data_IF_140468165403
#
_entry.id   IF_140468165403
#
_cell.length_a   1.000
_cell.length_b   1.000
_cell.length_c   1.000
_cell.angle_alpha   90.00
_cell.angle_beta   90.00
_cell.angle_gamma   90.00
#
_symmetry.space_group_name_H-M   'P 1'
#
loop_
_entity.id
_entity.type
_entity.pdbx_description
1 polymer ?
#
# COMPACT_ATOMS: atom_id res chain seq x y z
N UNK A 1 4.68 15.97 0.97
CA UNK A 1 5.76 15.00 0.97
C UNK A 1 5.27 13.41 -0.45
N UNK A 2 5.69 13.18 -0.64
CA UNK A 2 4.99 12.25 -2.07
C UNK A 2 5.32 10.72 -0.65
N UNK A 3 4.21 9.79 -0.48
CA UNK A 3 4.94 8.45 0.13
C UNK A 3 5.11 7.49 -1.45
N UNK A 4 5.95 6.23 -0.67
CA UNK A 4 6.64 5.30 -1.45
C UNK A 4 5.36 4.55 -2.61
N UNK A 5 4.44 4.60 -1.81
CA UNK A 5 3.39 3.74 -2.51
C UNK A 5 3.09 4.98 -3.64
N UNK A 6 2.82 5.74 -3.56
CA UNK A 6 2.49 6.75 -4.56
C UNK A 6 3.25 6.80 -5.67
N UNK A 7 4.72 7.00 -4.99
CA UNK A 7 5.79 7.01 -6.03
C UNK A 7 6.22 5.97 -6.79
N UNK A 8 5.54 4.64 -6.64
CA UNK A 8 5.90 3.52 -7.35
C UNK A 8 4.76 3.46 -7.81
N UNK A 9 3.37 4.22 -7.72
CA UNK A 9 1.91 3.82 -8.63
C UNK A 9 2.26 4.66 -9.82
N UNK A 10 2.83 6.12 -9.71
CA UNK A 10 3.25 7.12 -10.89
C UNK A 10 4.40 6.49 -11.37
N UNK A 11 5.24 5.57 -11.27
CA UNK A 11 6.41 4.76 -12.19
C UNK A 11 5.18 3.66 -12.80
N UNK A 12 4.39 3.44 -12.40
CA UNK A 12 3.40 2.59 -12.97
C UNK A 12 2.43 2.39 -13.76
N UNK A 13 2.25 4.60 -13.88
CA UNK A 13 1.25 5.17 -14.72
C UNK A 13 -0.46 4.69 -13.77
N UNK A 14 -0.47 4.29 -12.49
CA UNK A 14 -1.44 3.81 -11.39
C UNK A 14 -2.04 5.67 -11.15
N UNK A 15 -2.93 5.37 -11.20
CA UNK A 15 -3.77 6.53 -10.45
C UNK A 15 -4.20 6.10 -9.19
N UNK A 16 -4.74 6.94 -8.47
CA UNK A 16 -5.00 6.26 -6.91
C UNK A 16 -6.77 5.83 -7.06
N UNK A 17 -7.57 5.77 -8.13
CA UNK A 17 -8.62 5.06 -7.68
C UNK A 17 -8.18 3.54 -8.35
N UNK A 18 -7.34 3.51 -9.31
CA UNK A 18 -7.28 2.51 -10.11
C UNK A 18 -5.93 1.16 -8.43
N UNK A 19 -5.21 2.35 -8.09
CA UNK A 19 -4.57 1.66 -7.17
C UNK A 19 -5.34 0.77 -6.20
N UNK A 20 -6.97 2.13 -5.58
CA UNK A 20 -7.68 1.42 -4.38
C UNK A 20 -8.51 -0.01 -5.31
N UNK A 21 -8.82 0.21 -6.44
CA UNK A 21 -9.77 -0.58 -7.39
C UNK A 21 -9.29 -2.01 -7.47
N UNK A 22 -7.68 -2.23 -7.76
CA UNK A 22 -7.22 -3.28 -7.90
C UNK A 22 -6.29 -4.28 -6.12
N UNK A 23 -6.77 -2.89 -5.27
CA UNK A 23 -6.58 -3.77 -4.17
C UNK A 23 -8.12 -4.55 -2.94
N UNK A 24 -8.67 -3.82 -4.05
CA UNK A 24 -10.32 -4.22 -3.78
C UNK A 24 -10.58 -5.97 -4.04
N UNK A 25 -9.96 -5.62 -5.58
CA UNK A 25 -10.02 -7.23 -5.86
C UNK A 25 -9.07 -8.47 -5.44
N UNK A 26 -8.02 -7.78 -4.38
CA UNK A 26 -7.48 -8.49 -3.76
C UNK A 26 -7.97 -8.99 -2.57
N UNK A 27 -9.07 -8.66 -1.89
CA UNK A 27 -10.02 -8.63 -0.82
C UNK A 27 -8.89 -7.75 0.17
N UNK A 28 -8.55 -6.82 0.03
CA UNK A 28 -8.00 -5.39 0.84
C UNK A 28 -9.75 -4.75 1.00
N UNK A 29 -9.67 -4.21 2.34
CA UNK A 29 -10.90 -2.84 2.59
C UNK A 29 -10.30 -1.95 1.60
N UNK A 30 -11.34 -1.09 1.30
CA UNK A 30 -10.95 0.47 0.91
C UNK A 30 -10.72 1.25 2.01
N UNK A 31 -11.33 1.35 3.12
CA UNK A 31 -10.01 2.27 4.32
C UNK A 31 -9.04 1.87 4.24
N UNK A 32 -8.46 0.40 4.58
CA UNK A 32 -7.07 -0.04 4.80
C UNK A 32 -6.49 0.29 3.30
N UNK A 33 -6.64 0.39 2.35
CA UNK A 33 -6.14 0.52 0.62
C UNK A 33 -5.71 2.20 0.98
N UNK A 34 -6.38 3.11 1.02
CA UNK A 34 -6.59 4.37 1.54
C UNK A 34 -5.43 4.97 2.61
N UNK A 35 -5.42 4.19 3.99
CA UNK A 35 -4.03 4.35 4.91
C UNK A 35 -3.24 3.76 3.96
N UNK A 36 -3.00 2.88 3.24
CA UNK A 36 -1.74 2.20 2.36
C UNK A 36 -1.10 3.28 1.39
N UNK A 37 -2.19 3.91 0.77
CA UNK A 37 -1.60 5.20 0.09
C UNK A 37 -0.99 6.16 0.60
N UNK A 38 -1.36 6.12 1.34
CA UNK A 38 -1.21 7.73 2.90
C UNK A 38 0.26 7.46 3.28
N UNK A 39 0.97 5.74 3.26
CA UNK A 39 1.87 5.50 3.78
C UNK A 39 2.05 5.57 5.35
N UNK A 40 0.56 5.36 6.40
CA UNK A 40 0.56 5.22 7.09
C UNK A 40 1.49 3.76 7.70
N UNK A 41 1.48 3.13 7.19
CA UNK A 41 2.36 1.88 7.47
C UNK A 41 3.85 2.26 8.03
N UNK A 42 4.38 3.16 8.01
CA UNK A 42 5.99 4.06 7.93
C UNK A 42 5.78 4.06 9.33
N UNK A 43 4.62 4.32 10.00
CA UNK A 43 4.98 4.57 11.50
C UNK A 43 4.62 3.63 12.45
N UNK A 44 4.98 2.17 12.08
CA UNK A 44 4.48 1.39 12.71
C UNK A 44 5.49 0.61 12.91
N UNK A 45 5.89 0.41 14.55
CA UNK A 45 6.62 -0.87 14.92
C UNK A 45 6.55 -1.88 14.90
N UNK A 46 5.04 -2.20 15.02
CA UNK A 46 4.36 -3.58 15.07
C UNK A 46 3.05 -3.67 14.29
N UNK A 47 2.91 -4.21 13.48
CA UNK A 47 1.69 -4.54 12.21
C UNK A 47 0.66 -5.27 13.23
N UNK A 48 0.15 -4.64 14.28
CA UNK A 48 -0.94 -5.00 15.13
C UNK A 48 -1.73 -3.74 15.36
N UNK A 49 -1.25 -2.69 14.89
CA UNK A 49 -1.83 -1.19 15.58
C UNK A 49 -2.41 -0.80 14.16
N UNK A 50 -3.74 -0.69 14.51
CA UNK A 50 -4.45 0.30 13.16
C UNK A 50 -5.31 -0.54 12.20
N UNK A 51 -5.05 -1.93 12.00
CA UNK A 51 -5.89 -2.37 11.38
C UNK A 51 -5.21 -2.67 9.64
N UNK A 52 -3.94 -2.59 9.84
CA UNK A 52 -2.67 -2.27 8.78
C UNK A 52 -1.82 -3.96 9.00
N UNK A 53 -2.09 -5.12 8.39
CA UNK A 53 -1.56 -6.04 8.77
C UNK A 53 -0.79 -6.34 7.50
N UNK A 54 0.54 -7.11 7.20
CA UNK A 54 1.68 -7.63 6.31
C UNK A 54 1.05 -8.19 5.17
N UNK A 55 -0.30 -8.75 5.36
CA UNK A 55 -0.72 -9.08 3.95
C UNK A 55 -1.42 -7.93 3.28
N UNK A 56 -2.16 -7.12 4.05
CA UNK A 56 -2.39 -5.84 2.77
C UNK A 56 -1.13 -5.51 2.51
N UNK A 57 0.07 -5.28 2.93
CA UNK A 57 1.47 -4.74 2.70
C UNK A 57 1.54 -5.57 0.79
N UNK A 58 1.43 -6.67 1.30
CA UNK A 58 2.03 -7.88 0.34
C UNK A 58 0.88 -7.77 -0.55
N UNK A 59 -0.03 -7.42 -0.78
CA UNK A 59 -1.02 -7.14 -1.74
C UNK A 59 -0.57 -5.73 -2.38
N UNK A 60 -0.56 -4.89 -1.64
CA UNK A 60 0.14 -3.58 -2.43
C UNK A 60 1.19 -3.74 -3.00
N UNK A 61 2.01 -4.56 -2.88
CA UNK A 61 3.35 -4.67 -3.44
C UNK A 61 2.97 -5.64 -4.80
N UNK A 62 1.83 -6.42 -4.62
CA UNK A 62 1.59 -7.43 -5.97
C UNK A 62 0.92 -6.34 -6.89
N UNK A 63 -0.30 -5.07 -6.19
CA UNK A 63 -0.82 -4.54 -7.25
C UNK A 63 0.18 -3.44 -7.86
N UNK A 64 1.31 -2.79 -6.80
CA UNK A 64 2.67 -2.27 -7.82
C UNK A 64 3.44 -3.31 -8.39
N UNK A 65 3.34 -4.39 -8.35
CA UNK A 65 4.16 -5.22 -8.77
C UNK A 65 5.68 -4.72 -8.50
N UNK A 66 5.71 -5.46 -6.89
CA UNK A 66 7.16 -4.82 -6.71
C UNK A 66 7.51 -5.56 -5.23
N UNK A 67 8.46 -6.00 -4.92
CA UNK A 67 8.68 -6.75 -3.43
C UNK A 67 7.99 -5.80 -2.64
N UNK A 68 7.40 -6.56 -1.23
CA UNK A 68 7.22 -6.42 0.01
C UNK A 68 7.78 -5.40 0.45
N UNK A 69 9.26 -5.72 0.46
CA UNK A 69 10.47 -4.74 1.34
C UNK A 69 10.81 -3.33 0.13
N UNK A 70 10.56 -3.27 -0.69
CA UNK A 70 10.20 -1.39 -1.67
C UNK A 70 9.67 -1.14 -0.88
N UNK A 71 7.95 -1.09 0.06
CA UNK A 71 7.45 -0.67 0.64
C UNK A 71 7.73 0.40 1.95
N UNK A 72 8.71 -0.81 2.59
CA UNK A 72 8.87 -0.36 4.16
C UNK A 72 10.35 -0.12 3.95
N UNK A 73 11.09 0.43 2.90
CA UNK A 73 12.53 1.03 2.74
C UNK A 73 12.46 2.13 3.40
N UNK A 74 12.96 1.84 5.23
CA UNK A 74 13.40 2.73 5.77
C UNK A 74 15.28 4.05 5.08
#
# INVERSE_FOLDING_TARGET
MSHRVQQLAKKNNMTFDEFIGEMRKRGCSEPTAIKIWNGAYNEYDNFKDNDIYLSNLRKAADVLRVRTGMLVSK
#
